data_IF_096714912433
#
_entry.id   IF_096714912433
#
_cell.length_a   1.000
_cell.length_b   1.000
_cell.length_c   1.000
_cell.angle_alpha   90.00
_cell.angle_beta   90.00
_cell.angle_gamma   90.00
#
_symmetry.space_group_name_H-M   'P 1'
#
loop_
_entity.id
_entity.type
_entity.pdbx_description
1 polymer ?
#
# COMPACT_ATOMS: atom_id res chain seq x y z
N UNK A 1 -11.79 -34.68 -24.14
CA UNK A 1 -11.89 -33.31 -22.92
C UNK A 1 -13.07 -33.30 -22.16
N UNK A 2 -12.99 -32.55 -21.46
CA UNK A 2 -14.57 -31.69 -20.14
C UNK A 2 -14.21 -30.56 -21.44
N UNK A 3 -15.94 -30.13 -21.14
CA UNK A 3 -15.98 -28.93 -22.04
C UNK A 3 -15.74 -27.42 -20.63
N UNK A 4 -15.01 -26.64 -21.34
CA UNK A 4 -14.55 -25.60 -20.57
C UNK A 4 -15.22 -24.54 -20.09
N UNK A 5 -15.90 -24.10 -19.61
CA UNK A 5 -16.63 -23.29 -18.42
C UNK A 5 -15.73 -21.82 -18.08
N UNK A 6 -17.10 -21.38 -17.89
CA UNK A 6 -16.60 -19.92 -17.22
C UNK A 6 -16.03 -20.05 -15.83
N UNK A 7 -16.60 -21.08 -15.10
CA UNK A 7 -16.02 -21.17 -13.70
C UNK A 7 -14.50 -21.89 -13.61
N UNK A 8 -14.08 -22.91 -14.49
CA UNK A 8 -13.07 -23.23 -14.73
C UNK A 8 -11.59 -22.40 -15.18
N UNK A 9 -12.31 -21.01 -16.05
CA UNK A 9 -11.52 -19.77 -16.33
C UNK A 9 -11.33 -19.19 -14.70
N UNK A 10 -12.31 -18.99 -14.22
CA UNK A 10 -12.21 -18.02 -13.02
C UNK A 10 -11.75 -18.67 -11.69
N UNK A 11 -11.87 -19.98 -11.37
CA UNK A 11 -10.63 -20.54 -10.97
C UNK A 11 -9.22 -21.02 -11.82
N UNK A 12 -9.02 -20.78 -13.00
CA UNK A 12 -8.04 -20.82 -13.34
C UNK A 12 -6.76 -19.60 -13.20
N UNK A 13 -7.80 -18.52 -13.41
CA UNK A 13 -7.07 -17.10 -13.05
C UNK A 13 -7.07 -16.62 -11.37
N UNK A 14 -7.74 -17.82 -10.68
CA UNK A 14 -7.94 -16.94 -9.11
C UNK A 14 -8.75 -15.76 -9.23
N UNK A 15 -9.77 -15.64 -9.98
CA UNK A 15 -9.95 -13.66 -9.89
C UNK A 15 -10.94 -13.41 -8.64
N UNK A 16 -11.80 -14.78 -8.13
CA UNK A 16 -12.51 -14.45 -6.97
C UNK A 16 -11.26 -14.04 -5.83
N UNK A 17 -9.67 -14.60 -5.59
CA UNK A 17 -8.96 -14.53 -4.86
C UNK A 17 -8.45 -12.97 -4.86
N UNK A 18 -7.83 -12.69 -5.59
CA UNK A 18 -7.22 -11.41 -5.75
C UNK A 18 -8.11 -10.25 -6.04
N UNK A 19 -9.24 -10.31 -6.77
CA UNK A 19 -10.17 -9.58 -6.97
C UNK A 19 -11.39 -9.25 -6.05
N UNK A 20 -11.27 -9.56 -5.11
CA UNK A 20 -12.48 -9.52 -3.55
C UNK A 20 -13.40 -8.80 -3.77
N UNK A 21 -14.37 -9.29 -5.24
CA UNK A 21 -15.50 -8.91 -4.93
C UNK A 21 -15.45 -7.37 -6.41
N UNK A 22 -14.59 -6.97 -6.48
CA UNK A 22 -14.14 -5.99 -7.50
C UNK A 22 -14.50 -6.39 -8.90
N UNK A 23 -13.71 -8.08 -9.03
CA UNK A 23 -13.35 -8.64 -10.61
C UNK A 23 -14.09 -9.35 -10.48
N UNK A 24 -14.69 -10.01 -11.74
CA UNK A 24 -15.51 -10.99 -12.06
C UNK A 24 -15.17 -11.51 -13.23
N UNK A 25 -15.95 -12.16 -13.94
CA UNK A 25 -16.30 -12.98 -14.80
C UNK A 25 -17.57 -12.94 -15.20
N UNK A 26 -18.71 -12.59 -16.18
CA UNK A 26 -19.98 -12.80 -16.37
C UNK A 26 -20.10 -13.94 -17.12
N UNK A 27 -21.57 -14.07 -17.61
CA UNK A 27 -21.86 -15.39 -17.98
C UNK A 27 -21.65 -16.00 -19.35
N UNK A 28 -21.22 -14.35 -20.19
CA UNK A 28 -20.35 -14.19 -22.18
C UNK A 28 -19.22 -14.81 -21.80
N UNK A 29 -18.14 -14.70 -20.68
CA UNK A 29 -17.20 -14.93 -20.33
C UNK A 29 -15.87 -13.28 -20.45
N UNK A 30 -16.90 -12.53 -20.66
CA UNK A 30 -16.07 -11.72 -19.87
C UNK A 30 -15.84 -10.73 -18.77
N UNK A 31 -15.13 -10.50 -18.38
CA UNK A 31 -13.86 -9.01 -17.63
C UNK A 31 -15.15 -8.11 -17.13
N UNK A 32 -15.72 -8.56 -15.55
CA UNK A 32 -16.51 -7.44 -14.97
C UNK A 32 -16.14 -6.77 -14.01
N UNK A 33 -16.25 -5.59 -14.18
CA UNK A 33 -15.67 -4.85 -13.10
C UNK A 33 -17.36 -4.25 -11.59
N UNK A 34 -16.57 -4.63 -10.85
CA UNK A 34 -18.12 -4.02 -9.75
C UNK A 34 -17.45 -2.95 -8.82
N UNK A 35 -18.01 -1.73 -9.33
CA UNK A 35 -16.85 -1.10 -7.69
C UNK A 35 -17.45 -0.69 -6.94
N UNK A 36 -19.03 -1.30 -6.94
CA UNK A 36 -19.49 -0.97 -5.14
C UNK A 36 -19.55 -2.57 -4.89
N UNK A 37 -19.16 -3.56 -5.50
CA UNK A 37 -19.12 -5.16 -5.69
C UNK A 37 -20.27 -5.77 -5.58
N UNK A 38 -21.30 -6.38 -4.79
CA UNK A 38 -23.02 -6.67 -4.97
C UNK A 38 -23.45 -5.52 -4.41
N UNK A 39 -23.66 -4.09 -3.86
CA UNK A 39 -24.24 -3.04 -4.12
C UNK A 39 -24.34 -2.32 -5.05
N UNK A 40 -23.98 -2.73 -6.52
CA UNK A 40 -24.06 -1.74 -7.56
C UNK A 40 -23.81 -2.50 -8.82
N UNK A 41 -23.49 -1.90 -9.61
CA UNK A 41 -23.57 -2.57 -11.56
C UNK A 41 -22.28 -3.31 -11.39
N UNK A 42 -22.19 -4.24 -12.34
CA UNK A 42 -21.52 -4.97 -12.96
C UNK A 42 -21.29 -3.84 -14.48
N UNK A 43 -19.97 -3.70 -14.42
CA UNK A 43 -19.41 -3.34 -15.36
C UNK A 43 -19.05 -3.96 -16.68
N UNK A 44 -19.56 -4.20 -17.47
CA UNK A 44 -18.64 -5.10 -18.74
C UNK A 44 -17.90 -4.85 -19.71
N UNK A 45 -16.43 -5.11 -19.48
CA UNK A 45 -15.08 -4.53 -19.74
C UNK A 45 -14.71 -4.68 -21.63
N UNK A 46 -15.74 -5.70 -21.91
CA UNK A 46 -15.81 -5.49 -23.14
C UNK A 46 -16.59 -4.56 -23.97
N UNK A 47 -17.91 -4.45 -23.45
CA UNK A 47 -18.85 -3.82 -23.89
C UNK A 47 -18.81 -2.20 -23.85
N UNK A 48 -17.63 -1.74 -22.36
CA UNK A 48 -17.39 -0.65 -22.14
C UNK A 48 -16.58 -0.11 -23.19
N UNK A 49 -15.41 -1.09 -23.46
CA UNK A 49 -14.86 -0.59 -24.68
C UNK A 49 -15.04 -0.45 -26.21
N UNK A 50 -15.81 -1.41 -26.72
CA UNK A 50 -16.67 -1.47 -27.94
C UNK A 50 -17.33 -0.18 -27.87
N UNK A 51 -18.11 0.79 -26.62
CA UNK A 51 -18.79 1.96 -26.41
C UNK A 51 -17.49 3.34 -26.43
N UNK A 52 -16.49 3.06 -25.87
CA UNK A 52 -15.55 4.05 -26.31
C UNK A 52 -14.86 3.87 -27.57
N UNK A 53 -15.03 2.88 -28.37
CA UNK A 53 -14.63 2.66 -29.65
C UNK A 53 -15.79 3.81 -30.33
N UNK A 54 -16.76 3.82 -30.09
CA UNK A 54 -17.39 4.76 -30.94
C UNK A 54 -17.37 5.99 -30.83
N UNK A 55 -16.49 6.61 -29.80
CA UNK A 55 -16.31 7.45 -29.11
C UNK A 55 -14.32 8.23 -29.90
N UNK A 56 -14.18 7.08 -30.77
CA UNK A 56 -12.73 7.50 -31.13
C UNK A 56 -11.49 7.31 -29.94
N UNK A 57 -11.97 6.44 -28.96
CA UNK A 57 -11.19 6.16 -27.53
C UNK A 57 -11.03 4.41 -27.94
N UNK A 58 -9.15 4.66 -28.37
CA UNK A 58 -8.84 2.89 -28.53
C UNK A 58 -7.72 2.67 -27.56
N UNK A 59 -7.40 1.34 -27.16
CA UNK A 59 -6.38 1.33 -26.84
C UNK A 59 -5.35 1.22 -26.95
N UNK A 60 -4.55 1.39 -26.20
CA UNK A 60 -4.17 1.24 -24.86
C UNK A 60 -5.13 2.45 -24.35
N UNK A 61 -5.92 1.75 -23.21
CA UNK A 61 -6.77 2.96 -22.13
C UNK A 61 -6.51 2.43 -20.69
N UNK A 62 -6.15 3.37 -19.74
CA UNK A 62 -6.76 3.42 -18.50
C UNK A 62 -7.41 4.07 -17.55
N UNK A 63 -8.36 3.07 -17.52
CA UNK A 63 -9.79 3.01 -16.80
C UNK A 63 -9.82 3.08 -15.35
N UNK A 64 -9.92 4.11 -14.69
CA UNK A 64 -10.56 4.36 -13.26
C UNK A 64 -11.52 4.40 -12.59
N UNK A 65 -11.83 3.55 -11.49
CA UNK A 65 -13.03 3.28 -10.93
C UNK A 65 -13.09 4.07 -9.17
N UNK A 66 -13.61 5.21 -9.41
CA UNK A 66 -13.09 6.23 -8.19
C UNK A 66 -14.40 4.99 -7.04
N UNK A 67 -15.47 4.50 -7.13
CA UNK A 67 -16.01 4.03 -6.02
C UNK A 67 -15.44 2.88 -5.14
N UNK A 68 -14.41 2.15 -6.25
CA UNK A 68 -13.62 1.64 -5.53
C UNK A 68 -12.86 2.10 -4.49
N UNK A 69 -12.38 2.92 -4.88
CA UNK A 69 -11.13 3.86 -3.78
C UNK A 69 -12.41 4.10 -2.25
N UNK A 70 -13.72 4.34 -3.30
CA UNK A 70 -14.67 4.88 -1.55
C UNK A 70 -14.58 3.44 -0.59
N UNK A 71 -14.69 2.26 -1.58
CA UNK A 71 -15.09 1.33 -0.60
C UNK A 71 -14.00 0.57 0.33
N UNK A 72 -12.23 1.15 -0.32
CA UNK A 72 -11.59 0.66 0.20
C UNK A 72 -11.48 1.78 1.37
N UNK A 73 -11.66 3.48 1.37
CA UNK A 73 -11.26 3.81 2.67
C UNK A 73 -12.85 3.46 3.33
N UNK A 74 -13.93 3.18 3.17
CA UNK A 74 -14.44 2.58 3.90
C UNK A 74 -13.92 0.95 4.83
N UNK A 75 -14.15 0.40 4.22
CA UNK A 75 -13.29 -1.32 4.41
C UNK A 75 -12.45 -0.79 5.38
N UNK A 76 -11.29 0.32 5.36
CA UNK A 76 -9.89 0.25 6.26
C UNK A 76 -10.15 0.69 7.44
N UNK A 77 -11.16 1.82 7.14
CA UNK A 77 -11.76 2.84 8.52
C UNK A 77 -12.69 2.13 9.56
N UNK A 78 -13.77 0.75 8.76
CA UNK A 78 -14.55 0.38 9.51
C UNK A 78 -13.51 -1.03 10.77
N UNK A 79 -12.88 -1.44 9.64
CA UNK A 79 -11.81 -2.20 10.48
C UNK A 79 -11.55 -2.03 11.62
N UNK A 80 -11.15 -0.39 11.34
CA UNK A 80 -10.39 -0.06 12.55
C UNK A 80 -11.40 0.81 13.24
N UNK A 81 -12.64 0.92 13.18
CA UNK A 81 -13.55 1.56 14.15
C UNK A 81 -14.00 0.20 14.60
N UNK A 82 -14.50 -1.04 14.21
CA UNK A 82 -14.29 -2.42 14.61
C UNK A 82 -13.32 -2.65 15.54
N UNK A 83 -12.19 -2.85 15.44
CA UNK A 83 -11.08 -3.16 16.22
C UNK A 83 -11.38 -2.21 17.44
N UNK A 84 -11.34 -0.82 17.31
CA UNK A 84 -11.35 -0.06 18.53
C UNK A 84 -12.63 -0.19 19.25
N UNK A 85 -13.99 -0.56 18.70
CA UNK A 85 -15.29 -0.81 19.28
C UNK A 85 -15.08 -1.90 20.30
N UNK A 86 -14.85 -3.21 20.14
CA UNK A 86 -14.38 -4.52 20.30
C UNK A 86 -13.31 -4.60 21.36
N UNK A 87 -12.00 -4.08 21.13
CA UNK A 87 -11.38 -3.74 22.45
C UNK A 87 -11.53 -2.65 23.11
N UNK A 88 -12.94 -1.95 23.47
CA UNK A 88 -13.03 -0.52 24.40
C UNK A 88 -11.85 0.33 24.02
N UNK A 89 -11.36 0.55 23.35
CA UNK A 89 -10.09 1.33 23.03
C UNK A 89 -10.80 3.16 22.26
N UNK A 90 -9.84 3.77 23.46
CA UNK A 90 -10.57 5.22 23.94
C UNK A 90 -9.79 6.21 22.91
N UNK A 91 -8.93 5.62 22.01
CA UNK A 91 -7.71 6.62 20.73
C UNK A 91 -8.46 6.67 19.78
N UNK A 92 -8.78 7.91 19.06
CA UNK A 92 -8.81 7.46 17.60
C UNK A 92 -8.58 7.05 16.71
N UNK A 93 -8.84 6.59 15.32
CA UNK A 93 -8.34 6.00 14.04
C UNK A 93 -8.52 7.20 13.10
N UNK A 94 -6.99 7.14 12.65
CA UNK A 94 -7.20 8.27 11.62
C UNK A 94 -6.17 7.45 10.07
N UNK A 95 -7.40 7.40 9.06
CA UNK A 95 -6.29 6.81 7.95
C UNK A 95 -5.50 8.34 7.04
N UNK A 96 -4.65 7.74 6.98
CA UNK A 96 -3.67 9.29 5.78
C UNK A 96 -2.98 8.40 5.04
N UNK A 97 -2.95 9.23 3.19
CA UNK A 97 -3.10 8.72 2.36
C UNK A 97 -2.06 9.04 1.98
N UNK A 98 -0.69 8.77 1.61
CA UNK A 98 0.61 8.95 1.40
C UNK A 98 0.33 8.99 -0.52
N UNK A 99 0.39 10.37 -0.31
CA UNK A 99 0.49 10.49 -2.20
C UNK A 99 1.69 10.27 -2.90
N UNK A 100 2.47 9.82 -2.84
CA UNK A 100 3.85 8.51 -3.21
C UNK A 100 3.12 8.04 -4.16
N UNK A 101 2.03 7.22 -3.48
CA UNK A 101 1.38 6.10 -3.95
C UNK A 101 0.77 6.22 -5.63
N UNK A 102 0.17 7.58 -5.29
CA UNK A 102 -0.58 8.03 -6.65
C UNK A 102 -1.06 9.55 -6.47
N UNK A 103 0.33 9.98 -6.97
CA UNK A 103 0.07 11.78 -7.13
C UNK A 103 -1.40 12.49 -8.11
N UNK A 104 -2.03 11.82 -8.95
CA UNK A 104 -2.69 12.13 -9.66
C UNK A 104 -3.89 12.59 -9.43
N UNK A 105 -4.24 13.88 -9.98
CA UNK A 105 -5.55 14.65 -9.01
C UNK A 105 -6.51 14.37 -9.07
N UNK A 106 -7.16 13.54 -9.82
CA UNK A 106 -8.14 12.62 -9.93
C UNK A 106 -8.81 11.83 -8.82
N UNK A 107 -7.13 11.23 -7.98
CA UNK A 107 -7.04 10.02 -7.14
C UNK A 107 -7.22 10.78 -6.24
N UNK A 108 -6.66 11.72 -5.93
CA UNK A 108 -6.43 12.15 -4.68
C UNK A 108 -7.32 13.24 -4.31
N UNK A 109 -8.24 13.88 -5.35
CA UNK A 109 -9.55 14.70 -5.17
C UNK A 109 -10.31 13.89 -4.44
N UNK A 110 -9.95 12.49 -5.19
CA UNK A 110 -11.40 11.60 -4.63
C UNK A 110 -11.62 11.09 -3.35
N UNK A 111 -10.04 10.93 -3.10
CA UNK A 111 -9.88 9.93 -1.86
C UNK A 111 -9.86 11.23 -0.25
N UNK A 112 -9.58 12.61 -0.45
CA UNK A 112 -10.37 13.75 0.13
C UNK A 112 -11.95 13.75 0.12
N UNK A 113 -12.47 14.39 -1.14
CA UNK A 113 -13.82 14.36 -1.23
C UNK A 113 -14.56 13.53 -0.80
N UNK A 114 -14.61 12.50 -0.70
CA UNK A 114 -15.17 11.08 0.22
C UNK A 114 -14.64 10.81 1.38
N UNK A 115 -13.33 10.74 1.71
CA UNK A 115 -12.91 10.56 2.82
C UNK A 115 -13.06 11.19 4.24
N UNK A 116 -13.22 12.83 3.58
CA UNK A 116 -14.03 13.79 4.35
C UNK A 116 -14.73 13.36 5.38
N UNK A 117 -15.96 12.24 5.63
CA UNK A 117 -16.77 11.92 6.82
C UNK A 117 -16.30 11.16 7.58
N UNK A 118 -14.59 10.62 7.03
CA UNK A 118 -13.79 9.97 8.02
C UNK A 118 -12.17 10.25 8.43
N UNK A 119 -11.87 11.64 8.33
CA UNK A 119 -11.24 12.97 8.79
C UNK A 119 -10.21 12.23 8.05
N UNK A 120 -9.97 11.73 6.89
CA UNK A 120 -8.70 11.35 6.08
C UNK A 120 -7.94 12.12 5.50
N UNK A 121 -6.43 12.09 6.32
CA UNK A 121 -5.50 12.68 5.99
C UNK A 121 -4.91 12.95 4.86
N UNK A 122 -3.66 13.79 4.16
CA UNK A 122 -2.81 13.27 3.49
C UNK A 122 -1.13 13.23 4.41
N UNK A 123 -0.33 12.63 3.62
CA UNK A 123 1.04 12.40 3.88
C UNK A 123 1.96 12.89 2.20
N UNK A 124 2.66 13.77 2.74
CA UNK A 124 3.59 14.21 1.55
C UNK A 124 5.36 13.74 2.13
N UNK A 125 6.11 13.36 1.31
CA UNK A 125 7.16 13.21 1.57
C UNK A 125 8.30 13.65 0.76
N UNK A 126 7.85 14.98 0.38
CA UNK A 126 8.81 16.05 -0.29
C UNK A 126 8.15 17.14 -0.17
N UNK A 127 9.04 18.12 -0.33
CA UNK A 127 8.65 19.67 -0.69
C UNK A 127 7.62 20.07 -1.92
N UNK A 128 7.92 19.06 -3.21
CA UNK A 128 6.92 19.04 -4.72
C UNK A 128 5.81 18.68 -3.70
N UNK A 129 5.56 17.31 -3.25
CA UNK A 129 4.18 17.01 -2.91
C UNK A 129 3.82 17.43 -1.45
N UNK A 130 4.23 18.46 -0.64
CA UNK A 130 3.61 19.64 0.10
C UNK A 130 3.07 20.77 -0.83
N UNK A 131 3.91 21.07 -1.63
CA UNK A 131 2.76 22.19 -2.90
C UNK A 131 1.57 21.39 -3.42
N UNK A 132 1.46 20.26 -3.51
CA UNK A 132 0.27 19.38 -3.59
C UNK A 132 -0.88 18.64 -2.95
N UNK A 133 -0.38 18.78 -1.75
CA UNK A 133 -1.26 18.27 -0.95
C UNK A 133 -2.01 19.80 -0.44
N UNK A 134 -1.39 20.56 -0.13
CA UNK A 134 -1.25 22.15 0.72
C UNK A 134 -3.07 22.36 -0.13
N UNK A 135 -3.22 22.83 -1.34
CA UNK A 135 -4.49 22.78 -1.80
C UNK A 135 -5.83 22.32 -1.86
N UNK A 136 -5.60 20.69 -2.09
CA UNK A 136 -6.26 20.02 -2.33
C UNK A 136 -7.12 19.34 -0.67
N UNK A 137 -5.88 19.51 0.51
CA UNK A 137 -6.75 19.43 1.79
C UNK A 137 -7.47 20.66 1.93
N UNK A 138 -8.76 20.48 2.26
CA UNK A 138 -9.71 21.37 2.63
C UNK A 138 -10.44 21.33 3.59
N UNK A 139 -9.99 19.80 4.25
CA UNK A 139 -11.00 19.64 5.69
C UNK A 139 -9.61 20.26 6.76
N UNK A 140 -10.14 21.22 7.32
CA UNK A 140 -9.23 21.38 8.81
C UNK A 140 -8.91 20.66 10.05
N UNK A 141 -9.69 19.43 10.11
CA UNK A 141 -9.24 18.27 11.21
C UNK A 141 -8.81 17.27 10.30
N UNK A 142 -8.53 17.11 9.11
CA UNK A 142 -7.96 15.90 8.37
C UNK A 142 -6.18 16.40 8.88
N UNK A 143 -5.19 15.37 8.98
CA UNK A 143 -4.26 15.31 9.74
C UNK A 143 -3.40 15.56 7.78
N UNK A 144 -2.27 16.23 8.08
CA UNK A 144 -1.23 16.48 7.57
C UNK A 144 0.03 15.64 7.91
N UNK A 145 0.42 15.02 7.06
CA UNK A 145 2.22 13.95 8.04
C UNK A 145 2.85 15.02 6.29
N UNK A 146 4.27 15.26 7.17
CA UNK A 146 5.22 15.47 6.62
C UNK A 146 6.64 14.85 6.74
N UNK A 147 6.49 13.44 5.90
CA UNK A 147 8.07 12.78 5.83
C UNK A 147 9.07 13.46 4.85
N UNK A 148 10.02 12.44 5.00
CA UNK A 148 11.39 12.64 4.28
C UNK A 148 12.25 13.95 4.23
N UNK A 149 13.18 14.17 3.64
CA UNK A 149 14.10 15.11 3.92
C UNK A 149 13.53 16.47 3.86
N UNK A 150 14.04 17.39 4.78
CA UNK A 150 13.30 18.79 4.84
C UNK A 150 14.50 19.88 4.95
N UNK A 151 14.26 20.49 4.01
CA UNK A 151 14.77 21.85 3.93
C UNK A 151 14.40 22.91 4.60
N UNK A 152 15.06 24.15 4.94
CA UNK A 152 14.50 25.32 5.24
C UNK A 152 12.85 25.64 4.93
N UNK A 153 13.19 25.98 3.46
CA UNK A 153 11.51 26.21 2.42
C UNK A 153 10.50 25.13 3.03
N UNK A 154 10.60 23.88 3.21
CA UNK A 154 9.89 23.06 3.21
C UNK A 154 9.32 23.18 4.51
N UNK A 155 10.08 23.36 5.54
CA UNK A 155 9.73 23.39 7.56
C UNK A 155 8.93 24.96 7.08
N UNK A 156 9.06 26.07 6.94
CA UNK A 156 8.91 27.29 6.74
C UNK A 156 7.32 27.00 6.31
N UNK A 157 7.57 26.48 4.70
CA UNK A 157 6.22 26.28 4.13
C UNK A 157 5.07 25.71 5.13
N UNK A 158 5.17 24.24 5.50
CA UNK A 158 4.36 23.81 6.78
C UNK A 158 4.40 24.60 7.55
N UNK A 159 4.76 25.23 8.16
CA UNK A 159 4.71 26.18 9.64
C UNK A 159 3.71 27.13 9.06
N UNK A 160 3.75 27.47 8.21
CA UNK A 160 3.38 28.68 7.73
C UNK A 160 1.93 28.01 6.98
N UNK A 161 1.60 27.21 6.84
CA UNK A 161 0.29 26.44 6.54
C UNK A 161 -0.16 25.77 7.81
N UNK A 162 0.31 25.45 8.79
CA UNK A 162 -0.13 25.24 10.30
C UNK A 162 -0.40 26.57 10.56
N UNK A 163 0.46 27.27 10.83
CA UNK A 163 -0.38 28.60 10.89
C UNK A 163 -1.74 29.56 10.41
N UNK A 164 -1.88 28.69 9.06
CA UNK A 164 -3.22 29.39 8.31
C UNK A 164 -4.61 28.24 8.79
N UNK A 165 -4.11 27.11 9.94
CA UNK A 165 -5.39 26.41 10.38
C UNK A 165 -5.34 25.19 9.53
N UNK A 166 -4.04 24.67 8.91
CA UNK A 166 -3.97 22.79 8.73
C UNK A 166 -3.65 22.38 10.01
N UNK A 167 -3.58 21.39 9.94
CA UNK A 167 -3.14 20.27 11.15
C UNK A 167 -2.05 19.45 10.46
N UNK A 168 -1.00 20.30 10.79
CA UNK A 168 0.22 19.79 9.70
C UNK A 168 1.26 18.72 11.07
N UNK A 169 1.80 17.67 10.77
CA UNK A 169 2.68 17.22 11.83
C UNK A 169 4.06 17.39 10.79
N UNK A 170 5.54 17.80 11.42
CA UNK A 170 6.68 17.70 10.56
C UNK A 170 7.59 16.50 11.58
N UNK A 171 7.03 15.64 10.86
CA UNK A 171 8.02 14.04 11.38
C UNK A 171 9.50 14.56 11.37
N UNK A 172 10.35 14.33 12.68
CA UNK A 172 11.81 14.47 12.17
C UNK A 172 12.32 13.11 11.76
N UNK A 173 13.02 13.17 11.02
CA UNK A 173 13.63 11.71 10.29
C UNK A 173 15.07 11.53 10.75
N UNK A 174 15.81 13.01 11.07
CA UNK A 174 17.04 12.94 11.66
C UNK A 174 17.46 14.22 12.02
N UNK A 175 18.54 14.08 13.26
CA UNK A 175 18.06 14.84 14.77
C UNK A 175 18.36 16.08 14.15
N UNK A 176 19.53 16.78 13.14
CA UNK A 176 19.29 18.33 12.68
C UNK A 176 18.36 18.66 12.45
N UNK A 177 17.41 18.29 11.86
CA UNK A 177 15.59 18.50 11.55
C UNK A 177 15.11 19.11 12.49
N UNK A 178 15.09 18.53 14.16
CA UNK A 178 14.25 19.22 15.21
C UNK A 178 14.95 20.61 15.04
N UNK A 179 16.66 21.09 15.02
CA UNK A 179 17.23 22.06 15.73
C UNK A 179 17.02 23.08 14.27
N UNK A 180 16.34 22.85 13.35
CA UNK A 180 16.04 23.87 11.96
C UNK A 180 14.31 24.40 12.40
N UNK A 181 13.60 23.14 12.64
CA UNK A 181 12.55 23.18 13.10
C UNK A 181 12.51 24.65 14.34
N UNK A 182 12.91 24.12 15.05
CA UNK A 182 13.06 25.11 16.34
C UNK A 182 13.63 26.51 16.17
N UNK A 183 14.31 26.86 15.32
CA UNK A 183 14.79 27.71 14.86
C UNK A 183 13.34 28.35 13.78
N UNK A 184 12.90 27.85 12.49
CA UNK A 184 12.23 28.39 11.92
C UNK A 184 11.18 28.55 13.03
N UNK A 185 10.20 27.96 13.64
CA UNK A 185 9.09 27.71 14.59
C UNK A 185 9.39 29.43 15.14
N UNK A 186 10.36 29.63 15.74
CA UNK A 186 10.72 30.99 16.95
C UNK A 186 10.45 31.69 15.76
N UNK A 187 11.23 31.66 14.63
CA UNK A 187 10.90 33.05 13.48
C UNK A 187 9.80 33.30 13.14
N UNK A 188 8.91 32.48 12.89
CA UNK A 188 7.71 32.37 12.32
C UNK A 188 6.58 33.28 13.72
N UNK A 189 7.07 32.37 14.67
CA UNK A 189 6.06 32.28 16.30
C UNK A 189 5.03 31.92 15.96
N UNK A 190 5.48 30.01 15.62
CA UNK A 190 4.30 29.44 15.63
C UNK A 190 4.85 28.16 16.59
N UNK A 191 3.60 27.90 17.23
CA UNK A 191 3.95 26.35 18.12
C UNK A 191 3.45 25.02 16.96
N UNK A 192 5.13 24.09 16.66
CA UNK A 192 4.48 23.08 15.93
C UNK A 192 4.06 22.14 16.40
N UNK A 193 3.27 21.01 15.57
CA UNK A 193 3.22 19.92 15.69
C UNK A 193 4.37 18.91 15.53
N UNK A 194 5.17 18.56 16.17
CA UNK A 194 6.80 17.86 15.64
C UNK A 194 6.01 15.96 16.00
N UNK A 195 6.30 15.66 15.12
CA UNK A 195 6.22 13.71 15.06
C UNK A 195 7.83 13.67 15.49
N UNK A 196 8.33 12.36 15.83
CA UNK A 196 9.83 11.69 15.53
C UNK A 196 9.63 10.06 14.75
N UNK A 197 10.32 10.00 13.75
CA UNK A 197 10.30 8.97 13.04
C UNK A 197 11.46 7.80 13.66
N UNK A 198 11.18 6.69 14.00
CA UNK A 198 11.72 5.85 14.97
C UNK A 198 12.32 4.55 13.87
N UNK A 199 13.64 4.38 14.31
CA UNK A 199 13.70 2.62 13.53
C UNK A 199 14.06 1.63 14.21
N UNK A 200 13.16 1.19 14.05
CA UNK A 200 12.73 -0.36 14.48
C UNK A 200 14.08 -1.16 14.51
N UNK A 201 14.77 -2.13 15.97
CA UNK A 201 14.97 -3.26 15.08
C UNK A 201 14.74 -4.29 14.35
N UNK A 202 13.11 -4.31 14.78
CA UNK A 202 12.21 -5.09 13.89
C UNK A 202 12.59 -4.80 12.32
N UNK A 203 13.03 -5.49 11.08
CA UNK A 203 12.93 -5.56 9.81
C UNK A 203 11.57 -5.70 9.08
N UNK A 204 10.82 -5.52 7.77
CA UNK A 204 10.11 -5.22 7.16
C UNK A 204 10.07 -7.25 6.55
N UNK A 205 9.41 -7.16 5.47
CA UNK A 205 9.63 -8.24 4.95
C UNK A 205 9.79 -8.23 2.82
N UNK A 206 10.28 -9.03 2.18
CA UNK A 206 9.93 -8.66 0.74
C UNK A 206 10.86 -7.83 0.18
N UNK A 207 10.36 -7.46 -0.80
CA UNK A 207 11.32 -6.78 -1.94
C UNK A 207 11.85 -5.27 -1.40
N UNK A 208 10.91 -4.71 -0.57
CA UNK A 208 10.96 -4.06 0.58
C UNK A 208 11.60 -3.41 1.78
N UNK A 209 12.42 -4.97 2.03
CA UNK A 209 13.03 -4.75 3.42
C UNK A 209 13.74 -3.68 4.00
N UNK A 210 14.96 -3.53 2.65
CA UNK A 210 15.91 -2.23 3.38
C UNK A 210 15.25 -0.64 3.59
N UNK A 211 13.65 -1.00 3.25
CA UNK A 211 13.33 0.11 3.23
C UNK A 211 12.95 0.68 4.59
N UNK A 212 12.81 -0.33 5.58
CA UNK A 212 12.31 0.19 7.41
C UNK A 212 13.00 -0.82 7.81
N UNK A 213 13.23 -0.56 9.31
CA UNK A 213 13.89 -1.39 10.33
C UNK A 213 15.63 -0.60 10.16
N UNK A 214 16.47 -1.49 11.26
CA UNK A 214 17.86 -0.77 11.39
C UNK A 214 18.58 -0.29 10.41
N UNK A 215 18.35 -0.62 9.25
CA UNK A 215 19.05 -0.17 7.97
C UNK A 215 18.52 1.01 7.11
N UNK A 216 17.16 1.15 7.62
CA UNK A 216 16.67 2.38 7.09
C UNK A 216 17.46 3.83 6.49
N UNK A 217 17.42 4.47 5.95
CA UNK A 217 18.32 5.54 5.74
C UNK A 217 17.49 6.81 6.20
N UNK A 218 16.34 6.57 7.18
CA UNK A 218 15.33 7.70 7.62
C UNK A 218 14.68 7.05 8.85
N UNK A 219 14.83 8.17 9.59
CA UNK A 219 14.28 8.01 11.39
C UNK A 219 15.40 7.81 12.45
N UNK A 220 15.45 8.37 13.75
CA UNK A 220 16.28 8.53 14.88
C UNK A 220 16.44 7.26 15.22
N UNK A 221 17.71 6.18 15.57
CA UNK A 221 17.84 5.30 16.16
C UNK A 221 18.01 5.56 17.71
N UNK A 222 17.99 4.92 18.78
CA UNK A 222 17.65 4.86 20.02
C UNK A 222 18.76 6.26 20.51
N UNK A 223 19.52 6.23 20.55
CA UNK A 223 20.76 7.25 20.97
C UNK A 223 20.20 8.64 20.34
N UNK A 224 20.08 9.21 19.11
CA UNK A 224 19.74 9.81 18.38
C UNK A 224 18.47 10.57 19.11
N UNK A 225 17.28 9.44 19.62
CA UNK A 225 16.13 9.87 19.68
C UNK A 225 16.14 10.40 21.36
N UNK A 226 17.18 9.87 22.17
CA UNK A 226 17.41 10.31 23.29
C UNK A 226 18.19 11.74 23.58
N UNK A 227 19.01 11.94 22.21
CA UNK A 227 19.74 13.61 21.99
C UNK A 227 18.17 14.39 21.81
N UNK A 228 17.56 13.84 20.82
CA UNK A 228 16.22 14.86 20.65
C UNK A 228 15.26 14.82 21.64
N UNK A 229 14.94 13.95 22.60
CA UNK A 229 14.24 14.49 23.69
C UNK A 229 14.99 15.18 24.80
N UNK A 230 16.39 15.19 24.88
CA UNK A 230 16.98 15.59 25.81
C UNK A 230 17.31 17.13 24.98
N UNK A 231 17.24 17.66 23.84
CA UNK A 231 17.46 19.07 22.98
C UNK A 231 16.03 19.56 23.48
N UNK A 232 14.79 18.93 23.00
CA UNK A 232 13.69 19.06 23.26
C UNK A 232 13.21 19.70 24.64
N UNK A 233 14.13 18.44 26.43
CA UNK A 233 13.71 19.20 27.36
C UNK A 233 14.72 20.64 27.44
N UNK A 234 15.72 20.90 26.95
CA UNK A 234 16.55 21.93 27.61
C UNK A 234 15.86 23.21 26.56
N UNK A 235 15.55 22.90 25.71
CA UNK A 235 14.91 23.98 25.06
C UNK A 235 13.01 24.28 25.36
N UNK A 236 12.57 23.45 26.13
CA UNK A 236 11.54 23.76 26.74
C UNK A 236 10.35 23.44 25.84
N UNK A 237 10.23 22.19 24.98
CA UNK A 237 9.68 22.00 23.55
C UNK A 237 9.07 20.53 23.76
N UNK A 238 9.33 20.07 25.24
CA UNK A 238 8.81 18.43 25.24
C UNK A 238 7.26 18.24 24.72
N UNK A 239 6.23 19.31 24.94
CA UNK A 239 5.04 19.20 24.60
C UNK A 239 4.31 19.35 23.03
N UNK A 240 5.65 19.53 22.25
CA UNK A 240 5.80 19.68 20.59
C UNK A 240 5.62 18.69 19.86
N UNK A 241 6.17 17.46 21.03
CA UNK A 241 6.73 16.34 20.33
C UNK A 241 5.23 15.45 20.98
N UNK A 242 4.43 15.45 19.84
CA UNK A 242 3.48 14.66 19.84
C UNK A 242 2.30 13.35 19.10
N UNK A 243 3.71 13.23 18.26
CA UNK A 243 3.63 12.28 17.50
C UNK A 243 4.84 11.28 17.08
N UNK A 244 4.68 9.26 17.02
CA UNK A 244 5.21 8.87 16.82
C UNK A 244 5.56 8.09 15.75
N UNK A 245 6.04 7.92 14.53
CA UNK A 245 6.43 7.07 12.96
C UNK A 245 6.84 6.28 12.95
N UNK A 246 6.73 5.04 13.06
CA UNK A 246 7.55 4.14 12.33
C UNK A 246 7.25 3.80 10.70
N UNK A 247 7.86 2.93 9.77
CA UNK A 247 7.62 2.29 8.95
C UNK A 247 8.65 1.30 8.78
N UNK A 248 7.67 -0.12 8.43
CA UNK A 248 8.78 -1.41 8.06
C UNK A 248 8.50 -1.34 7.03
N UNK A 249 8.03 -0.45 5.87
CA UNK A 249 7.77 -0.56 4.65
C UNK A 249 7.07 -0.81 4.10
N UNK A 250 6.92 -1.28 2.13
CA UNK A 250 5.60 -1.31 1.33
C UNK A 250 5.23 -2.38 1.57
N UNK A 251 4.26 -3.35 1.30
CA UNK A 251 3.82 -4.91 0.88
C UNK A 251 4.36 -6.08 2.16
N UNK A 252 4.06 -5.66 3.53
CA UNK A 252 4.47 -6.23 4.69
C UNK A 252 3.78 -7.48 4.26
N UNK A 253 4.38 -9.08 4.08
CA UNK A 253 3.55 -10.05 3.42
C UNK A 253 3.29 -11.06 4.85
N UNK A 254 3.64 -10.66 5.67
CA UNK A 254 3.75 -11.66 7.43
C UNK A 254 3.33 -10.74 8.14
N UNK A 255 2.22 -10.78 8.88
CA UNK A 255 1.43 -10.78 9.94
C UNK A 255 2.44 -10.56 10.98
N UNK A 256 3.53 -11.53 11.23
CA UNK A 256 4.74 -11.51 12.55
C UNK A 256 5.34 -10.22 12.42
N UNK A 257 5.43 -10.08 11.74
CA UNK A 257 6.62 -9.11 11.52
C UNK A 257 6.00 -7.69 11.83
N UNK A 258 4.67 -7.33 11.23
CA UNK A 258 4.29 -6.24 12.01
C UNK A 258 3.67 -6.05 13.34
N UNK A 259 3.53 -7.42 13.96
CA UNK A 259 3.46 -7.50 15.16
C UNK A 259 4.34 -7.33 15.81
N UNK A 260 5.76 -7.68 14.96
CA UNK A 260 7.22 -7.55 15.95
C UNK A 260 7.10 -5.51 15.53
N UNK A 261 7.23 -5.08 15.32
CA UNK A 261 7.09 -3.96 14.98
C UNK A 261 6.24 -2.90 15.47
N UNK A 262 4.76 -3.52 16.10
CA UNK A 262 4.18 -2.67 17.18
C UNK A 262 4.46 -3.19 18.13
N UNK A 263 4.73 -4.14 18.73
CA UNK A 263 5.58 -4.31 20.10
C UNK A 263 6.26 -3.04 20.58
N UNK A 264 7.43 -3.30 19.63
CA UNK A 264 8.42 -2.40 19.24
C UNK A 264 8.02 -0.94 19.83
N UNK A 265 7.42 -0.53 18.62
CA UNK A 265 6.84 1.01 18.65
C UNK A 265 6.09 1.20 20.35
N UNK A 266 5.43 0.10 20.45
CA UNK A 266 4.54 0.42 21.99
C UNK A 266 5.65 0.69 23.48
N UNK A 267 6.69 0.05 22.80
CA UNK A 267 7.51 0.45 24.03
C UNK A 267 8.15 1.84 24.28
N UNK A 268 8.44 2.21 22.89
CA UNK A 268 9.04 3.49 22.65
C UNK A 268 8.13 4.52 23.00
N UNK A 269 6.54 4.36 22.42
CA UNK A 269 5.67 4.94 23.52
C UNK A 269 5.13 4.98 24.76
N UNK A 270 5.65 4.25 25.76
CA UNK A 270 5.79 4.37 27.15
C UNK A 270 7.13 4.99 27.40
N UNK A 271 8.60 4.63 26.71
CA UNK A 271 9.47 5.54 27.26
C UNK A 271 8.85 6.74 26.94
N UNK A 272 8.99 7.25 25.91
CA UNK A 272 8.76 8.67 25.87
C UNK A 272 8.01 9.42 26.53
N UNK A 273 6.82 8.59 27.36
CA UNK A 273 5.64 8.94 28.27
C UNK A 273 6.46 9.58 29.36
N UNK A 274 6.97 8.61 30.30
CA UNK A 274 7.84 8.34 31.05
C UNK A 274 9.18 9.29 31.27
N UNK A 275 9.49 9.85 29.80
CA UNK A 275 10.71 11.30 29.99
C UNK A 275 10.30 12.21 29.36
N UNK A 276 8.37 12.27 29.94
CA UNK A 276 7.69 13.30 29.70
C UNK A 276 7.13 14.15 28.43
N UNK A 277 7.52 13.50 27.27
CA UNK A 277 6.94 13.98 25.97
C UNK A 277 5.43 13.37 25.89
N UNK A 278 4.35 14.76 25.10
CA UNK A 278 3.17 14.38 25.71
C UNK A 278 2.91 13.72 24.02
N UNK A 279 3.39 12.28 23.84
CA UNK A 279 2.99 11.95 22.63
C UNK A 279 1.36 11.11 22.99
N UNK A 280 0.90 11.85 21.78
CA UNK A 280 -0.89 11.79 21.15
C UNK A 280 -1.04 10.97 20.50
N UNK A 281 0.07 10.58 19.19
CA UNK A 281 -0.07 9.94 18.03
C UNK A 281 0.72 8.84 17.83
N UNK A 282 0.40 7.72 17.52
CA UNK A 282 1.40 6.50 16.86
C UNK A 282 0.93 6.42 15.42
N UNK A 283 1.79 6.50 14.56
CA UNK A 283 1.57 6.40 13.38
C UNK A 283 2.30 5.08 12.95
N UNK A 284 2.10 4.19 12.46
CA UNK A 284 2.34 2.99 12.10
C UNK A 284 2.57 2.37 10.49
N UNK A 285 2.25 3.62 10.11
CA UNK A 285 2.83 4.03 8.71
C UNK A 285 2.28 3.31 7.64
N UNK A 286 2.88 2.97 6.22
CA UNK A 286 2.02 2.02 5.28
C UNK A 286 2.26 0.57 5.92
N UNK A 287 2.77 -0.15 4.49
CA UNK A 287 2.93 -1.95 5.03
C UNK A 287 1.39 -2.78 4.86
N UNK A 288 0.45 -2.25 5.04
CA UNK A 288 -0.46 -2.76 5.18
C UNK A 288 -0.66 -3.66 3.65
N UNK A 289 -0.45 -4.69 3.20
CA UNK A 289 0.15 -5.25 1.90
C UNK A 289 -1.28 -5.50 0.83
N UNK A 290 -1.56 -5.64 0.18
CA UNK A 290 -2.27 -6.31 -0.97
C UNK A 290 -2.11 -7.59 -1.41
N UNK A 291 -3.09 -8.75 -1.92
CA UNK A 291 -2.97 -10.03 -2.11
C UNK A 291 -3.23 -9.59 -3.62
N UNK A 292 -2.30 -10.13 -4.82
CA UNK A 292 -1.86 -9.79 -6.01
C UNK A 292 -2.68 -10.64 -6.72
N UNK A 293 -2.11 -11.80 -6.43
CA UNK A 293 -2.24 -13.44 -7.04
C UNK A 293 -3.28 -13.95 -6.11
N UNK A 294 -3.54 -13.45 -4.80
CA UNK A 294 -4.90 -14.26 -4.14
C UNK A 294 -4.61 -15.49 -3.81
N UNK A 295 -3.53 -15.90 -3.37
CA UNK A 295 -2.91 -17.08 -2.49
C UNK A 295 -2.98 -16.91 -1.49
N UNK A 296 -3.39 -15.79 -0.52
CA UNK A 296 -3.35 -15.76 0.81
C UNK A 296 -2.12 -16.60 1.23
N UNK A 297 -0.75 -16.30 0.27
CA UNK A 297 0.32 -16.63 1.42
C UNK A 297 1.25 -15.53 1.56
N UNK A 298 2.59 -16.07 2.29
CA UNK A 298 3.66 -14.78 2.61
C UNK A 298 4.47 -14.54 0.95
N UNK A 299 4.34 -14.88 0.00
CA UNK A 299 5.11 -14.83 -1.13
C UNK A 299 5.26 -13.09 -1.29
N UNK A 300 5.89 -12.55 -2.19
CA UNK A 300 6.43 -11.13 -2.42
C UNK A 300 4.96 -10.42 -3.03
N UNK A 301 4.07 -11.04 -3.56
CA UNK A 301 2.89 -10.73 -4.18
C UNK A 301 1.73 -10.97 -3.52
N UNK A 302 1.72 -11.46 -2.51
CA UNK A 302 0.89 -11.77 -1.20
C UNK A 302 0.79 -11.22 0.00
N UNK A 303 -0.12 -11.57 0.95
CA UNK A 303 -0.02 -11.25 2.04
C UNK A 303 -0.93 -12.73 2.83
N UNK A 304 -0.65 -13.10 4.38
CA UNK A 304 -1.14 -14.07 4.94
C UNK A 304 -1.91 -13.31 5.74
N UNK A 305 -2.51 -12.33 5.69
CA UNK A 305 -3.42 -11.89 6.86
C UNK A 305 -4.59 -11.31 6.26
N UNK A 306 -5.46 -10.66 6.75
CA UNK A 306 -6.72 -9.55 6.73
C UNK A 306 -6.75 -8.63 6.84
N UNK A 307 -7.16 -7.58 6.40
CA UNK A 307 -7.47 -5.55 7.22
C UNK A 307 -7.90 -5.69 8.45
N UNK A 308 -8.94 -6.91 8.85
CA UNK A 308 -9.57 -6.67 10.28
C UNK A 308 -8.59 -7.24 11.13
N UNK A 309 -7.81 -8.61 10.88
CA UNK A 309 -6.57 -9.08 11.43
C UNK A 309 -5.62 -7.54 12.17
N UNK A 310 -5.00 -7.21 10.91
CA UNK A 310 -4.06 -6.08 10.68
C UNK A 310 -4.59 -4.88 12.11
N UNK A 311 -5.52 -4.66 11.67
CA UNK A 311 -6.53 -3.53 12.80
C UNK A 311 -6.50 -3.99 14.16
N UNK A 312 -7.01 -5.31 14.34
CA UNK A 312 -6.93 -6.09 15.44
C UNK A 312 -5.60 -5.78 16.48
N UNK A 313 -4.68 -6.67 15.61
CA UNK A 313 -3.30 -6.38 16.31
C UNK A 313 -2.97 -5.28 16.20
N UNK A 314 -3.24 -4.58 15.84
CA UNK A 314 -2.38 -2.46 15.97
C UNK A 314 -2.89 -2.17 17.62
N UNK A 315 -4.43 -2.46 17.62
CA UNK A 315 -5.38 -1.71 18.59
C UNK A 315 -5.07 -2.60 20.06
N UNK A 316 -4.71 -3.94 19.12
CA UNK A 316 -4.97 -4.34 20.67
C UNK A 316 -3.36 -4.15 21.14
N UNK A 317 -2.14 -4.48 20.76
CA UNK A 317 -0.64 -3.95 21.11
C UNK A 317 -1.10 -2.60 21.85
N UNK A 318 -1.63 -2.00 21.15
CA UNK A 318 -1.54 -0.10 21.99
C UNK A 318 -2.37 -0.19 22.79
N UNK A 319 -3.34 -1.23 23.17
CA UNK A 319 -3.84 -0.85 24.26
C UNK A 319 -3.49 -1.69 25.25
N UNK A 320 -2.42 -3.00 25.67
CA UNK A 320 -1.95 -3.77 26.28
C UNK A 320 -0.80 -2.56 27.06
N UNK A 321 -0.27 -1.78 25.93
CA UNK A 321 0.92 -1.35 26.47
C UNK A 321 0.70 0.36 26.84
N UNK A 322 -0.46 0.92 27.14
CA UNK A 322 -1.38 2.32 27.74
C UNK A 322 -1.59 1.67 28.76
N UNK A 323 -2.54 0.65 29.11
CA UNK A 323 -3.71 0.19 29.78
C UNK A 323 -2.12 -0.62 31.18
N UNK A 324 -1.50 -1.27 30.78
CA UNK A 324 -0.56 -2.12 31.84
C UNK A 324 0.49 -0.54 32.40
N UNK A 325 1.17 0.31 31.78
CA UNK A 325 1.82 1.58 32.19
C UNK A 325 0.48 2.64 32.67
N UNK A 326 -0.90 2.47 32.59
CA UNK A 326 -1.62 3.31 33.41
C UNK A 326 -1.89 5.04 32.22
N UNK A 327 -1.06 4.66 30.87
CA UNK A 327 -0.96 5.69 30.01
C UNK A 327 -2.53 6.14 29.09
N UNK A 328 -2.94 7.17 28.37
CA UNK A 328 -3.96 7.51 27.41
C UNK A 328 -3.60 6.29 26.77
N UNK A 329 -4.70 5.97 25.90
CA UNK A 329 -4.71 5.38 24.68
C UNK A 329 -4.23 6.24 23.32
N UNK A 330 -3.53 5.97 22.49
CA UNK A 330 -3.11 7.32 21.51
C UNK A 330 -3.82 7.22 20.77
N UNK A 331 -4.20 8.02 19.68
CA UNK A 331 -4.56 8.36 18.40
C UNK A 331 -3.89 6.94 17.03
N UNK A 332 -4.50 6.58 16.53
CA UNK A 332 -3.82 5.34 15.46
C UNK A 332 -3.38 6.22 14.21
N UNK A 333 -2.87 6.45 13.55
CA UNK A 333 -2.54 6.67 12.17
C UNK A 333 -2.34 5.31 11.66
N UNK A 334 -2.31 5.63 10.05
CA UNK A 334 -1.84 4.33 9.23
C UNK A 334 -2.00 4.80 7.75
N UNK A 335 -0.78 4.84 7.25
CA UNK A 335 -1.12 5.59 5.51
C UNK A 335 -0.69 4.38 4.70
N UNK A 336 -1.75 3.34 4.97
CA UNK A 336 -2.39 2.29 3.56
C UNK A 336 -2.40 2.82 2.61
N UNK A 337 -1.79 3.44 1.79
CA UNK A 337 -1.92 4.13 0.43
C UNK A 337 -1.94 3.01 -0.74
N UNK A 338 -0.79 2.04 -0.90
CA UNK A 338 -1.25 0.60 -2.03
C UNK A 338 -2.66 -0.25 -1.42
N UNK A 339 -3.04 0.00 -0.22
CA UNK A 339 -4.05 -1.12 0.28
C UNK A 339 -5.58 0.19 -0.01
N UNK A 340 -5.19 1.43 -0.34
CA UNK A 340 -6.28 2.25 -1.25
C UNK A 340 -6.76 2.11 -2.59
N UNK A 341 -5.67 1.94 -3.20
CA UNK A 341 -5.65 2.67 -4.21
C UNK A 341 -5.10 1.33 -5.28
N UNK A 342 -4.52 -0.06 -4.96
CA UNK A 342 -4.60 -0.83 -5.83
C UNK A 342 -4.96 -1.79 -6.93
N UNK A 343 -6.65 -1.59 -6.41
CA UNK A 343 -8.04 -2.37 -6.59
C UNK A 343 -8.41 -1.06 -7.89
N UNK A 344 -8.25 -0.15 -8.24
CA UNK A 344 -9.33 1.25 -8.68
C UNK A 344 -9.00 1.53 -10.07
N UNK A 345 -7.79 0.57 -10.78
CA UNK A 345 -7.43 1.15 -11.80
C UNK A 345 -7.30 -0.42 -12.88
N UNK A 346 -7.62 -0.36 -13.98
CA UNK A 346 -7.06 -1.56 -14.92
C UNK A 346 -6.35 -0.40 -16.14
N UNK A 347 -5.29 -1.56 -16.91
CA UNK A 347 -5.03 -1.32 -17.98
C UNK A 347 -5.50 -1.87 -19.32
N UNK A 348 -6.12 -1.46 -19.94
CA UNK A 348 -6.58 -2.38 -21.24
C UNK A 348 -6.35 -1.69 -22.76
N UNK A 349 -5.47 -3.03 -23.18
CA UNK A 349 -4.90 -3.01 -24.30
C UNK A 349 -4.88 -4.12 -25.28
N UNK A 350 -4.70 -4.24 -26.78
CA UNK A 350 -4.91 -5.25 -27.80
C UNK A 350 -3.68 -5.94 -27.94
N UNK A 351 -4.05 -6.89 -28.22
CA UNK A 351 -2.93 -7.98 -28.24
C UNK A 351 -2.81 -8.03 -30.22
N UNK A 352 -1.87 -7.47 -30.72
CA UNK A 352 -1.41 -6.80 -31.91
C UNK A 352 -0.83 -8.04 -33.23
N UNK A 353 -0.24 -8.97 -32.73
CA UNK A 353 0.33 -9.69 -33.41
C UNK A 353 0.72 -11.14 -32.52
N UNK A 354 0.59 -12.41 -32.87
CA UNK A 354 0.76 -13.85 -31.76
C UNK A 354 1.96 -14.29 -32.48
N UNK A 355 3.21 -14.80 -32.21
CA UNK A 355 4.29 -15.70 -33.04
C UNK A 355 3.34 -17.34 -32.27
N UNK A 356 3.43 -18.53 -33.12
CA UNK A 356 3.36 -20.09 -32.67
C UNK A 356 4.34 -20.38 -33.15
N UNK A 357 4.91 -21.38 -32.34
CA UNK A 357 5.40 -22.46 -32.66
C UNK A 357 5.11 -22.98 -34.19
N UNK A 358 5.90 -23.16 -35.32
CA UNK A 358 5.77 -23.88 -36.34
C UNK A 358 5.33 -25.15 -35.97
N UNK A 359 4.32 -25.32 -36.43
CA UNK A 359 3.62 -26.98 -36.55
C UNK A 359 4.39 -27.63 -37.83
N UNK A 360 4.78 -29.10 -37.42
CA UNK A 360 4.73 -29.71 -38.79
C UNK A 360 3.79 -29.95 -39.44
N UNK A 361 4.02 -29.90 -40.60
CA UNK A 361 2.50 -30.36 -41.70
C UNK A 361 3.21 -30.92 -43.13
N UNK A 362 2.65 -32.09 -42.84
CA UNK A 362 2.75 -33.54 -43.44
C UNK A 362 2.65 -33.04 -45.05
N UNK A 363 1.30 -32.41 -45.07
CA UNK A 363 1.15 -31.58 -46.24
C UNK A 363 1.65 -30.85 -47.12
N UNK A 364 2.51 -29.88 -47.06
CA UNK A 364 3.56 -29.27 -46.95
C UNK A 364 5.29 -29.59 -47.03
N UNK A 365 5.42 -30.45 -46.33
CA UNK A 365 6.58 -31.42 -45.89
C UNK A 365 6.63 -32.38 -46.01
N UNK A 366 7.45 -32.98 -46.94
CA UNK A 366 7.80 -34.19 -47.05
C UNK A 366 9.45 -34.33 -46.73
N UNK A 367 9.81 -35.47 -45.88
CA UNK A 367 11.17 -35.71 -45.71
C UNK A 367 11.57 -36.66 -46.99
N UNK A 368 12.49 -36.57 -47.28
CA UNK A 368 13.40 -37.20 -49.04
C UNK A 368 14.53 -38.11 -48.54
N UNK A 369 14.74 -39.21 -49.47
CA UNK A 369 15.81 -40.24 -49.42
C UNK A 369 17.38 -39.82 -48.72
N UNK A 370 17.52 -38.70 -49.61
CA UNK A 370 18.83 -37.69 -49.47
C UNK A 370 19.02 -36.73 -48.36
N UNK A 371 17.58 -36.59 -47.52
CA UNK A 371 17.66 -35.70 -46.50
C UNK A 371 18.66 -36.13 -45.43
N UNK A 372 19.34 -35.30 -44.93
CA UNK A 372 20.32 -35.37 -43.52
C UNK A 372 19.58 -36.44 -42.41
N UNK A 373 20.69 -36.96 -42.16
CA UNK A 373 20.24 -38.32 -41.28
C UNK A 373 19.50 -37.89 -40.13
N UNK A 374 19.76 -37.23 -39.37
CA UNK A 374 19.24 -36.33 -38.25
C UNK A 374 17.79 -36.31 -38.39
N UNK A 375 17.56 -35.56 -39.58
CA UNK A 375 16.13 -34.70 -40.09
C UNK A 375 15.40 -36.01 -40.34
N UNK A 376 15.85 -37.62 -41.02
CA UNK A 376 15.00 -38.55 -41.05
C UNK A 376 14.76 -39.20 -39.74
N UNK A 377 16.27 -39.12 -38.70
CA UNK A 377 15.69 -39.38 -37.60
C UNK A 377 14.76 -39.27 -37.03
N UNK A 378 14.47 -37.82 -36.68
CA UNK A 378 13.53 -36.64 -35.77
C UNK A 378 12.39 -37.41 -36.39
N UNK A 379 12.16 -37.21 -38.10
CA UNK A 379 10.67 -37.81 -38.62
C UNK A 379 10.46 -39.14 -37.67
N UNK A 380 11.43 -39.89 -38.03
CA UNK A 380 11.08 -41.24 -37.10
C UNK A 380 10.50 -41.38 -36.28
N UNK A 381 11.38 -40.87 -35.27
CA UNK A 381 10.73 -40.60 -33.57
C UNK A 381 9.57 -39.81 -33.22
N UNK A 382 9.04 -38.69 -34.02
CA UNK A 382 7.94 -38.30 -34.53
C UNK A 382 6.89 -39.10 -34.90
N UNK A 383 6.90 -39.97 -35.79
CA UNK A 383 5.94 -41.20 -36.45
C UNK A 383 5.91 -41.91 -35.52
N UNK A 384 6.81 -42.51 -33.96
CA UNK A 384 7.08 -43.93 -33.52
C UNK A 384 6.81 -43.19 -31.66
N UNK A 385 5.88 -42.02 -31.76
CA UNK A 385 5.91 -41.41 -30.18
C UNK A 385 4.24 -42.25 -30.07
N UNK A 386 4.51 -42.61 -28.84
CA UNK A 386 3.52 -43.36 -28.27
C UNK A 386 3.42 -43.33 -26.78
N UNK A 387 2.37 -43.76 -25.88
CA UNK A 387 2.28 -43.68 -24.56
C UNK A 387 3.12 -44.03 -23.84
N UNK A 388 4.21 -45.08 -24.21
CA UNK A 388 5.01 -45.80 -23.64
C UNK A 388 6.60 -45.37 -24.03
N UNK A 389 6.44 -44.49 -25.39
CA UNK A 389 7.83 -44.20 -25.75
C UNK A 389 7.95 -42.59 -25.85
N UNK A 390 6.74 -42.30 -25.28
CA UNK A 390 7.02 -40.52 -25.48
C UNK A 390 8.34 -39.28 -24.49
N UNK A 391 8.37 -40.55 -23.12
CA UNK A 391 9.52 -39.51 -22.62
C UNK A 391 11.03 -39.98 -23.14
N UNK A 392 11.23 -41.33 -23.81
CA UNK A 392 12.48 -41.19 -24.44
C UNK A 392 12.54 -40.75 -26.14
N UNK A 393 11.27 -41.00 -26.63
CA UNK A 393 11.06 -39.82 -27.97
C UNK A 393 11.47 -38.35 -27.35
N UNK A 394 11.50 -37.80 -26.38
CA UNK A 394 10.84 -36.51 -26.22
C UNK A 394 12.72 -36.44 -25.59
N UNK A 395 13.50 -37.55 -25.20
CA UNK A 395 15.13 -37.20 -25.02
C UNK A 395 15.76 -37.67 -26.32
N UNK A 396 15.41 -37.55 -27.01
CA UNK A 396 15.93 -38.66 -28.27
C UNK A 396 15.91 -37.06 -29.42
N UNK A 397 14.60 -36.40 -29.19
CA UNK A 397 14.12 -35.26 -30.09
C UNK A 397 15.27 -34.15 -29.37
#
# INVERSE_FOLDING_TARGET
MRTWRVEDSAELYNIAGWGIGYFGINEKGNVVVKPRKDNGPAIDIRELMDELALKDINPPVLLRFPNILDHRIEKISGCFERARNEYGYRGKYYNVYPIKVNQQRPVVEEIVRYGKKFNIGLEAGSKPELHAVLPIMDNPEALIICNGYKDEDFIELALLAHKMGKKIFLVVEKLNELRLILQIARRLNVVPNIGIRIRLAASGSGKWEESGGDQSKFGLNASELLEAVELARSEGILDWLKLIHFHLGSQITNIRKIKAGLREVAQFYVQLHRLGCAIEYVDIGGGLGVDYDGSRTTIASSINYSIQEYANDAIATLLDAADRHSLPHPHVITEAGRALTAHHSILVFNVLETATTPLWDDTHHSIEPNDHEIVRELYTLLNNISPRTILEVWHDA
#
